data_IF_405905613675
#
_entry.id   IF_405905613675
#
_cell.length_a   1.000
_cell.length_b   1.000
_cell.length_c   1.000
_cell.angle_alpha   90.00
_cell.angle_beta   90.00
_cell.angle_gamma   90.00
#
_symmetry.space_group_name_H-M   'P 1'
#
loop_
_entity.id
_entity.type
_entity.pdbx_description
1 polymer ?
#
# COMPACT_ATOMS: atom_id res chain seq x y z
N UNK A 1 -10.19 -4.98 -13.64
CA UNK A 1 -10.37 -3.60 -13.73
C UNK A 1 -10.82 -2.66 -12.75
N UNK A 2 -10.30 -1.56 -13.22
CA UNK A 2 -10.15 -0.26 -12.78
C UNK A 2 -11.91 -0.03 -11.61
N UNK A 3 -12.55 -0.77 -12.61
CA UNK A 3 -13.94 -0.27 -12.16
C UNK A 3 -14.26 -0.94 -10.53
N UNK A 4 -14.01 -2.07 -10.38
CA UNK A 4 -13.51 -2.52 -8.80
C UNK A 4 -12.66 -1.87 -7.75
N UNK A 5 -11.89 -1.47 -8.05
CA UNK A 5 -11.29 -0.44 -7.41
C UNK A 5 -11.62 0.86 -7.38
N UNK A 6 -12.59 1.20 -7.87
CA UNK A 6 -13.65 2.20 -7.79
C UNK A 6 -14.22 1.94 -6.67
N UNK A 7 -15.21 0.84 -7.26
CA UNK A 7 -16.76 0.68 -6.09
C UNK A 7 -15.58 0.00 -4.71
N UNK A 8 -14.65 -0.24 -4.75
CA UNK A 8 -14.02 -0.69 -2.89
C UNK A 8 -13.93 1.02 -2.29
N UNK A 9 -13.66 1.87 -3.26
CA UNK A 9 -13.46 2.95 -2.70
C UNK A 9 -14.38 2.95 -1.76
N UNK A 10 -15.81 2.93 -1.90
CA UNK A 10 -16.93 3.22 -1.05
C UNK A 10 -16.68 2.66 0.49
N UNK A 11 -16.68 4.05 1.27
CA UNK A 11 -16.12 3.97 2.61
C UNK A 11 -14.57 4.24 3.20
N UNK A 12 -13.98 4.89 2.13
CA UNK A 12 -12.42 3.97 2.58
C UNK A 12 -11.86 3.31 2.51
N UNK A 13 -12.17 1.99 1.89
CA UNK A 13 -11.62 1.24 1.93
C UNK A 13 -10.94 0.44 0.30
N UNK A 14 -9.68 -0.16 0.29
CA UNK A 14 -9.12 -0.56 -0.77
C UNK A 14 -9.49 -2.80 -0.75
N UNK A 15 -9.71 -2.90 -1.67
CA UNK A 15 -9.68 -4.33 -1.63
C UNK A 15 -9.24 -4.46 -2.73
N UNK A 16 -7.77 -5.45 -2.76
CA UNK A 16 -6.95 -6.34 -3.31
C UNK A 16 -6.87 -7.34 -3.96
N UNK A 17 -7.14 -7.73 -5.07
CA UNK A 17 -7.28 -9.29 -5.00
C UNK A 17 -5.91 -9.36 -6.12
N UNK A 18 -4.73 -10.17 -5.95
CA UNK A 18 -3.84 -10.68 -6.77
C UNK A 18 -3.65 -9.28 -7.59
N UNK A 19 -3.28 -8.11 -6.61
CA UNK A 19 -2.75 -7.18 -7.04
C UNK A 19 -1.26 -7.10 -6.99
N UNK A 20 -0.64 -5.69 -7.94
CA UNK A 20 0.77 -6.02 -6.98
C UNK A 20 0.89 -4.68 -5.96
N UNK A 21 2.17 -5.21 -5.62
CA UNK A 21 2.19 -4.25 -4.25
C UNK A 21 2.91 -2.68 -4.53
N UNK A 22 3.10 -2.28 -5.73
CA UNK A 22 3.18 -1.17 -6.41
C UNK A 22 2.56 -1.02 -6.58
N UNK A 23 0.97 -1.22 -7.20
CA UNK A 23 -0.11 -0.84 -7.20
C UNK A 23 -0.97 -0.53 -6.33
N UNK A 24 -1.07 -1.42 -5.43
CA UNK A 24 -1.45 -0.84 -4.12
C UNK A 24 -1.05 0.35 -3.30
N UNK A 25 0.49 0.45 -3.36
CA UNK A 25 0.55 1.26 -2.32
C UNK A 25 0.77 2.66 -3.31
N UNK A 26 0.78 2.42 -4.70
CA UNK A 26 0.40 3.69 -5.82
C UNK A 26 -1.37 4.33 -5.34
N UNK A 27 -1.95 3.56 -4.71
CA UNK A 27 -3.43 3.98 -4.29
C UNK A 27 -3.24 4.53 -3.21
N UNK A 28 -3.00 3.61 -1.98
CA UNK A 28 -2.48 4.60 -0.95
C UNK A 28 -1.89 5.69 -0.86
N UNK A 29 -0.61 5.83 -1.57
CA UNK A 29 0.18 7.12 -1.69
C UNK A 29 -1.25 8.34 -2.55
N UNK A 30 -1.87 8.07 -2.46
CA UNK A 30 -2.88 9.24 -3.01
C UNK A 30 -3.60 9.56 -1.48
N UNK A 31 -4.09 8.84 -1.22
CA UNK A 31 -4.79 9.15 0.48
C UNK A 31 -3.30 9.43 1.61
N UNK A 32 -2.30 9.67 0.94
CA UNK A 32 -1.40 10.27 2.37
C UNK A 32 -0.75 11.16 1.77
N UNK A 33 -0.35 12.06 2.81
CA UNK A 33 -0.05 13.66 2.45
C UNK A 33 1.13 13.64 2.36
N UNK A 34 2.21 12.64 1.55
CA UNK A 34 3.66 13.07 1.13
C UNK A 34 3.97 12.00 0.40
N UNK A 35 4.88 10.78 0.60
CA UNK A 35 5.73 10.36 -0.30
C UNK A 35 5.81 8.97 -0.16
N UNK A 36 5.33 7.91 -0.78
CA UNK A 36 5.39 6.24 -0.14
C UNK A 36 6.76 6.09 -1.17
N UNK A 37 7.78 5.30 -0.87
CA UNK A 37 8.52 4.94 -1.81
C UNK A 37 9.18 3.24 -1.45
N UNK A 38 9.43 2.49 -2.43
CA UNK A 38 9.12 1.14 -2.10
C UNK A 38 11.05 0.88 -2.77
N UNK A 39 11.59 0.45 -1.60
CA UNK A 39 13.03 0.57 -1.93
C UNK A 39 13.63 -0.87 -2.83
N UNK A 40 12.38 -1.45 -3.31
CA UNK A 40 12.76 -3.41 -4.00
C UNK A 40 12.14 -3.56 -4.78
N UNK A 41 12.51 -3.55 -6.34
CA UNK A 41 11.21 -3.27 -7.35
C UNK A 41 10.76 -4.82 -7.45
N UNK A 42 11.62 -6.08 -6.29
CA UNK A 42 10.73 -7.24 -6.19
C UNK A 42 9.65 -7.47 -4.96
N UNK A 43 10.20 -6.60 -4.13
CA UNK A 43 9.03 -6.33 -3.65
C UNK A 43 7.49 -5.65 -4.18
N UNK A 44 7.91 -4.62 -4.63
CA UNK A 44 6.80 -4.26 -5.58
C UNK A 44 5.95 -4.60 -6.66
N UNK A 45 6.43 -5.87 -7.19
CA UNK A 45 6.10 -6.82 -8.09
C UNK A 45 5.34 -8.00 -7.57
N UNK A 46 5.46 -8.66 -5.87
CA UNK A 46 4.62 -9.43 -5.41
C UNK A 46 3.41 -9.15 -5.10
N UNK A 47 2.38 -10.34 -5.64
CA UNK A 47 0.68 -10.30 -5.32
C UNK A 47 0.71 -10.03 -3.93
N UNK A 48 -0.09 -9.32 -3.82
CA UNK A 48 -1.08 -8.71 -2.88
C UNK A 48 -2.60 -8.87 -2.77
N UNK A 49 -2.86 -9.77 -1.78
CA UNK A 49 -4.07 -9.88 -1.49
C UNK A 49 -5.20 -9.62 -0.31
N UNK A 50 -6.09 -8.34 0.18
CA UNK A 50 -6.21 -8.16 1.36
C UNK A 50 -7.19 -7.41 1.00
N UNK A 51 -7.71 -6.55 2.35
CA UNK A 51 -8.40 -5.02 2.41
C UNK A 51 -7.91 -4.22 3.38
N UNK A 52 -7.50 -2.46 2.62
CA UNK A 52 -6.97 -1.97 3.47
C UNK A 52 -7.96 -0.68 3.46
N UNK A 53 -7.47 0.02 4.84
CA UNK A 53 -8.42 1.27 4.88
C UNK A 53 -7.54 2.19 4.16
N UNK A 54 -8.03 2.86 3.77
CA UNK A 54 -6.86 4.00 2.94
C UNK A 54 -7.38 5.18 3.85
N UNK A 55 -8.65 5.53 4.94
CA UNK A 55 -8.22 6.63 5.96
C UNK A 55 -7.51 6.49 6.91
N UNK A 56 -6.21 5.44 6.62
CA UNK A 56 -5.67 5.72 7.58
C UNK A 56 -4.20 5.16 6.74
N UNK A 57 -3.49 5.96 5.88
CA UNK A 57 -2.47 5.30 5.23
C UNK A 57 -1.38 4.78 5.81
N UNK A 58 -0.87 5.30 6.90
CA UNK A 58 -0.11 4.52 7.16
C UNK A 58 -0.19 3.03 7.98
N UNK A 59 -1.61 2.57 8.70
CA UNK A 59 -1.96 1.93 8.96
C UNK A 59 -1.86 0.59 8.06
N UNK A 60 -2.49 1.37 6.94
CA UNK A 60 -2.78 0.13 5.73
C UNK A 60 -1.33 0.21 5.21
N UNK A 61 -0.33 1.07 4.73
CA UNK A 61 1.34 0.19 4.65
C UNK A 61 2.01 -0.74 5.57
N UNK A 62 1.52 0.00 7.04
CA UNK A 62 1.83 -0.99 7.76
C UNK A 62 1.61 -2.19 7.93
N UNK A 63 -0.49 -2.83 7.62
CA UNK A 63 -0.43 -3.93 6.80
C UNK A 63 -0.08 -4.54 5.61
N UNK A 64 0.27 -3.71 5.10
CA UNK A 64 1.10 -4.42 3.65
C UNK A 64 2.62 -4.72 3.85
N UNK A 65 3.21 -4.23 4.68
CA UNK A 65 4.56 -4.78 4.99
C UNK A 65 4.03 -5.89 5.60
N UNK A 66 3.74 -5.96 7.11
CA UNK A 66 4.03 -7.08 7.48
C UNK A 66 2.68 -8.47 6.54
N UNK A 67 2.10 -8.30 5.84
CA UNK A 67 1.44 -9.17 4.58
C UNK A 67 2.83 -9.72 3.88
N UNK A 68 3.27 -9.18 3.98
CA UNK A 68 4.63 -9.52 2.86
C UNK A 68 5.94 -9.57 3.11
N UNK A 69 6.05 -9.53 4.63
CA UNK A 69 7.13 -9.76 5.52
C UNK A 69 8.29 -8.94 4.90
N UNK A 70 7.84 -7.18 4.75
CA UNK A 70 8.59 -6.17 5.01
C UNK A 70 8.68 -5.37 5.61
N UNK A 71 9.55 -4.20 5.99
CA UNK A 71 8.99 -3.05 6.86
C UNK A 71 9.00 -2.14 6.39
N UNK A 72 8.09 -1.25 7.00
CA UNK A 72 7.66 -0.21 6.65
C UNK A 72 8.84 1.03 7.48
N UNK A 73 9.57 1.54 7.02
CA UNK A 73 10.30 2.95 7.85
C UNK A 73 9.81 3.91 7.28
N UNK A 74 9.61 5.25 8.40
CA UNK A 74 9.42 6.25 8.72
C UNK A 74 10.71 7.30 8.41
N UNK A 75 10.88 7.95 7.36
CA UNK A 75 11.99 8.33 6.86
C UNK A 75 12.11 9.78 7.94
N UNK A 76 10.79 10.29 7.38
CA UNK A 76 10.67 11.61 7.42
C UNK A 76 8.66 11.42 8.25
N UNK A 77 8.33 12.84 8.64
CA UNK A 77 6.68 12.56 8.91
C UNK A 77 6.02 12.65 7.17
N UNK A 78 6.54 12.67 6.60
CA UNK A 78 6.34 13.07 5.28
C UNK A 78 6.49 11.95 4.13
N UNK A 79 7.38 10.97 4.43
CA UNK A 79 8.48 10.32 3.79
C UNK A 79 8.13 8.85 4.32
N UNK A 80 7.70 7.60 3.79
CA UNK A 80 7.46 6.19 4.09
C UNK A 80 8.03 5.41 3.13
N UNK A 81 9.05 4.54 3.32
CA UNK A 81 9.38 3.71 2.58
C UNK A 81 8.89 2.12 3.12
N UNK A 82 9.00 1.11 2.27
CA UNK A 82 9.33 0.01 2.34
C UNK A 82 9.91 -0.83 1.62
N UNK A 83 10.96 -1.64 2.52
CA UNK A 83 11.71 -2.66 2.22
C UNK A 83 11.41 -3.82 2.55
N UNK A 84 12.30 -4.77 2.07
CA UNK A 84 12.53 -5.97 2.36
C UNK A 84 12.85 -6.18 3.70
N UNK A 85 12.31 -6.91 3.94
CA UNK A 85 13.22 -7.85 5.71
C UNK A 85 14.66 -7.83 5.41
#
# INVERSE_FOLDING_TARGET
>A
MASELVAAWRGGRLIAKDQSVAEVVETVDRYFDGWILISDDALGSEPLTGIYNLEDPKAALAAIADAQGAVLREISPWILMLSPE
#
